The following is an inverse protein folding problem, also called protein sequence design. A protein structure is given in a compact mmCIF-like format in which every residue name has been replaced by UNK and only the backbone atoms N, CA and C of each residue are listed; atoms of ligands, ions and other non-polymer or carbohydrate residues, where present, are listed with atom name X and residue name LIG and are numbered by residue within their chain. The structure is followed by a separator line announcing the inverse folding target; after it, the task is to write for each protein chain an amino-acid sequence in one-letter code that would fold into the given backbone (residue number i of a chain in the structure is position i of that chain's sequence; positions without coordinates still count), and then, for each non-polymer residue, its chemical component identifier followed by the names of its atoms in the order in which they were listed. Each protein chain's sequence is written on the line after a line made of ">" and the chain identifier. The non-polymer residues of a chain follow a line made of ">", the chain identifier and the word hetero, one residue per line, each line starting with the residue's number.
data_IF_929327086334
#
_entry.id   IF_929327086334
#
_cell.length_a   1.000
_cell.length_b   1.000
_cell.length_c   1.000
_cell.angle_alpha   90.00
_cell.angle_beta   90.00
_cell.angle_gamma   90.00
#
_symmetry.space_group_name_H-M   'P 1'
#
loop_
_entity.id
_entity.type
_entity.pdbx_description
1 polymer ?
#
# COMPACT_ATOMS: atom_id res chain seq x y z
N UNK A 1 48.49 25.26 -12.47
CA UNK A 1 48.55 23.82 -11.67
C UNK A 1 47.64 24.59 -10.42
N UNK A 2 48.66 25.08 -9.42
CA UNK A 2 48.25 25.24 -8.10
C UNK A 2 46.92 26.02 -7.77
N UNK A 3 46.41 27.02 -8.67
CA UNK A 3 45.05 27.61 -8.75
C UNK A 3 44.15 27.21 -8.88
N UNK A 4 44.03 26.12 -9.82
CA UNK A 4 43.15 25.15 -10.27
C UNK A 4 42.46 24.21 -8.84
N UNK A 5 43.83 23.97 -8.66
CA UNK A 5 44.00 23.12 -7.31
C UNK A 5 42.62 23.59 -6.43
N UNK A 6 43.24 24.69 -5.50
CA UNK A 6 42.74 25.81 -4.99
C UNK A 6 41.52 25.94 -5.32
N UNK A 7 41.05 25.99 -6.42
CA UNK A 7 39.84 26.28 -7.06
C UNK A 7 38.82 25.12 -6.93
N UNK A 8 39.20 23.83 -6.97
CA UNK A 8 38.60 22.65 -6.51
C UNK A 8 38.29 22.86 -5.30
N UNK A 9 39.51 22.55 -4.25
CA UNK A 9 39.36 22.78 -2.91
C UNK A 9 38.31 23.43 -2.69
N UNK A 10 38.01 24.78 -2.92
CA UNK A 10 36.76 25.74 -2.67
C UNK A 10 35.83 24.78 -2.94
N UNK A 11 35.20 25.07 -3.70
CA UNK A 11 33.89 24.15 -4.14
C UNK A 11 33.76 23.09 -3.53
N UNK A 12 35.06 22.09 -3.54
CA UNK A 12 34.24 20.86 -2.69
C UNK A 12 34.12 21.16 -0.89
N UNK A 13 34.77 22.16 -0.37
CA UNK A 13 34.55 22.22 0.97
C UNK A 13 32.72 23.82 0.56
N UNK A 14 32.59 24.58 -0.20
CA UNK A 14 31.58 24.63 -0.27
C UNK A 14 30.47 24.03 -0.36
N UNK A 15 30.71 22.70 -1.44
CA UNK A 15 29.11 21.66 -1.52
C UNK A 15 29.26 20.96 -0.31
N UNK A 16 30.21 20.44 0.52
CA UNK A 16 30.40 19.63 2.05
C UNK A 16 29.36 20.79 2.77
N UNK A 17 30.04 21.64 2.64
CA UNK A 17 29.19 22.85 3.58
C UNK A 17 27.59 22.80 3.77
N UNK A 18 27.24 23.13 2.30
CA UNK A 18 25.83 22.70 1.97
C UNK A 18 25.11 21.44 2.44
N UNK A 19 25.90 20.67 1.99
CA UNK A 19 25.10 19.26 2.25
C UNK A 19 24.82 18.92 4.11
N UNK A 20 26.08 19.24 4.52
CA UNK A 20 26.26 19.62 5.74
C UNK A 20 24.77 20.44 6.57
N UNK A 21 24.49 21.36 5.99
CA UNK A 21 23.05 22.34 6.35
C UNK A 21 22.22 20.99 6.25
N UNK A 22 22.24 20.98 4.98
CA UNK A 22 20.82 20.63 4.64
C UNK A 22 20.52 18.62 5.39
N UNK A 23 22.36 18.51 5.67
CA UNK A 23 21.63 17.14 7.10
C UNK A 23 20.69 17.29 7.95
N UNK A 24 21.53 18.62 8.16
CA UNK A 24 21.10 19.32 10.40
C UNK A 24 19.96 20.03 10.47
N UNK A 25 20.04 21.00 9.36
CA UNK A 25 18.78 22.32 9.45
C UNK A 25 17.47 21.85 8.71
N UNK A 26 18.01 21.01 7.71
CA UNK A 26 16.42 20.63 6.71
C UNK A 26 16.05 19.05 6.95
N UNK A 27 16.98 18.12 7.72
CA UNK A 27 16.57 16.93 8.11
C UNK A 27 14.85 16.27 8.64
N UNK A 28 14.46 17.52 9.34
CA UNK A 28 13.49 17.00 10.02
C UNK A 28 11.80 17.53 8.90
N UNK A 29 12.10 18.36 7.80
CA UNK A 29 11.38 18.44 6.76
C UNK A 29 11.38 17.78 6.04
N UNK A 30 13.09 17.14 5.16
CA UNK A 30 12.94 16.25 4.06
C UNK A 30 12.23 14.67 4.98
N UNK A 31 12.66 14.39 6.01
CA UNK A 31 12.04 13.36 6.84
C UNK A 31 10.54 13.36 6.87
N UNK A 32 9.63 14.51 7.12
CA UNK A 32 8.30 14.60 6.88
C UNK A 32 7.74 14.24 5.75
N UNK A 33 8.28 14.79 4.87
CA UNK A 33 8.36 14.82 3.50
C UNK A 33 8.16 13.22 3.33
N UNK A 34 9.35 12.71 3.34
CA UNK A 34 9.53 11.34 2.94
C UNK A 34 8.58 10.29 3.77
N UNK A 35 8.15 10.74 4.47
CA UNK A 35 7.07 10.19 5.33
C UNK A 35 6.15 10.21 4.70
N UNK A 36 5.51 11.49 4.42
CA UNK A 36 3.97 12.04 3.79
C UNK A 36 3.83 11.00 2.50
N UNK A 37 5.28 11.00 1.86
CA UNK A 37 5.51 10.28 0.14
C UNK A 37 4.58 8.81 0.42
N UNK A 38 5.25 8.17 1.58
CA UNK A 38 5.86 6.60 2.37
C UNK A 38 4.23 6.11 3.12
N UNK A 39 3.80 6.65 3.65
CA UNK A 39 2.22 7.08 4.58
C UNK A 39 1.17 7.60 3.34
N UNK A 40 0.71 6.68 2.57
CA UNK A 40 -0.34 6.76 1.99
C UNK A 40 -1.42 6.65 2.83
N UNK A 41 -1.83 7.98 3.22
CA UNK A 41 -3.47 8.39 4.50
C UNK A 41 -4.09 7.86 3.18
N UNK A 42 -4.70 6.06 4.29
CA UNK A 42 -5.74 5.71 3.45
C UNK A 42 -6.88 6.27 4.18
N UNK A 43 -7.89 6.69 3.46
CA UNK A 43 -9.13 7.45 4.41
C UNK A 43 -10.10 6.34 4.92
N UNK A 44 -9.86 5.72 6.14
CA UNK A 44 -10.70 4.45 6.06
C UNK A 44 -12.31 4.99 6.51
N UNK A 45 -13.03 5.00 5.43
CA UNK A 45 -14.34 4.68 4.94
C UNK A 45 -14.86 4.44 6.77
N UNK A 46 -15.95 5.58 7.30
CA UNK A 46 -16.66 4.46 8.45
C UNK A 46 -17.77 4.52 8.01
N UNK A 47 -18.05 3.20 8.75
CA UNK A 47 -19.12 2.41 9.09
C UNK A 47 -20.60 3.28 8.99
N UNK A 48 -21.38 3.42 8.23
CA UNK A 48 -22.85 4.00 7.84
C UNK A 48 -23.26 3.79 9.08
N UNK A 49 -24.44 3.95 9.71
CA UNK A 49 -25.37 4.23 10.87
C UNK A 49 -26.29 3.15 10.81
N UNK A 50 -26.81 2.33 11.49
CA UNK A 50 -27.58 1.52 11.45
C UNK A 50 -29.10 1.90 10.93
N UNK A 51 -30.22 1.40 10.41
CA UNK A 51 -31.31 1.97 10.03
C UNK A 51 -32.31 0.49 11.10
N UNK A 52 -32.64 1.65 12.17
CA UNK A 52 -33.56 1.34 13.21
C UNK A 52 -35.28 1.61 13.21
N UNK A 53 -36.18 0.74 13.34
CA UNK A 53 -37.20 1.19 13.41
C UNK A 53 -37.68 1.78 14.88
N UNK A 54 -38.64 2.23 15.42
CA UNK A 54 -39.46 2.73 16.06
C UNK A 54 -39.41 1.94 17.24
N UNK A 55 -39.37 0.68 17.48
CA UNK A 55 -39.09 -0.01 18.06
C UNK A 55 -38.08 -1.06 18.53
N UNK A 56 -36.76 -0.36 17.94
CA UNK A 56 -35.44 -0.65 18.11
C UNK A 56 -35.17 -1.85 17.32
N UNK A 57 -35.91 -2.18 16.47
CA UNK A 57 -35.57 -3.87 15.93
C UNK A 57 -34.84 -3.07 14.66
N UNK A 58 -33.49 -3.31 14.18
CA UNK A 58 -32.58 -3.39 13.34
C UNK A 58 -33.36 -3.46 11.80
N UNK A 59 -33.26 -3.08 10.97
CA UNK A 59 -33.95 -3.21 9.91
C UNK A 59 -32.59 -2.96 8.32
N UNK A 60 -31.54 -2.78 8.30
CA UNK A 60 -30.46 -2.44 7.62
C UNK A 60 -29.26 -2.05 8.70
N UNK A 61 -28.37 -3.05 8.44
CA UNK A 61 -26.91 -2.87 9.63
C UNK A 61 -25.72 -3.24 8.02
N UNK A 62 -24.62 -2.64 8.41
CA UNK A 62 -23.67 -2.39 7.45
C UNK A 62 -23.02 -4.44 7.65
N UNK A 63 -22.26 -4.62 6.46
CA UNK A 63 -21.43 -6.06 6.32
C UNK A 63 -20.42 -5.54 5.76
N UNK A 64 -19.40 -6.02 6.89
CA UNK A 64 -18.20 -5.47 6.89
C UNK A 64 -17.67 -6.56 5.80
N UNK A 65 -17.18 -5.85 4.60
CA UNK A 65 -16.60 -7.19 3.14
C UNK A 65 -14.99 -6.65 2.80
N UNK A 66 -14.04 -7.53 2.42
CA UNK A 66 -12.61 -7.23 2.09
C UNK A 66 -12.24 -6.72 0.46
N UNK A 67 -11.28 -5.84 0.19
CA UNK A 67 -10.96 -5.72 -1.32
C UNK A 67 -9.78 -6.51 -1.04
N UNK A 68 -9.66 -7.61 -2.16
CA UNK A 68 -7.78 -8.10 -2.08
C UNK A 68 -7.42 -6.93 -3.81
N UNK A 69 -6.17 -6.65 -2.71
CA UNK A 69 -5.36 -5.89 -3.96
C UNK A 69 -4.14 -6.64 -3.58
N UNK A 70 -3.41 -6.49 -5.03
CA UNK A 70 -1.73 -6.84 -5.05
C UNK A 70 -1.07 -5.84 -5.62
N UNK A 71 0.37 -5.32 -5.11
CA UNK A 71 1.11 -4.79 -5.79
C UNK A 71 2.44 -5.50 -6.10
N UNK A 72 2.43 -5.24 -7.57
CA UNK A 72 3.62 -6.30 -8.81
C UNK A 72 4.83 -5.92 -7.84
N UNK A 73 5.46 -4.82 -7.59
CA UNK A 73 6.77 -4.62 -7.23
C UNK A 73 6.98 -5.39 -6.08
N UNK A 74 5.91 -5.55 -5.08
CA UNK A 74 5.96 -6.69 -3.30
C UNK A 74 5.94 -8.06 -3.70
N UNK A 75 5.42 -8.32 -4.73
CA UNK A 75 5.48 -9.61 -4.86
C UNK A 75 7.15 -10.43 -5.23
N UNK A 76 7.31 -11.57 -4.50
CA UNK A 76 8.63 -11.93 -5.11
C UNK A 76 8.11 -13.48 -5.26
N UNK A 77 7.01 -14.22 -5.47
CA UNK A 77 6.74 -15.11 -5.45
C UNK A 77 5.47 -15.49 -6.03
N UNK A 78 4.87 -14.80 -7.81
CA UNK A 78 3.95 -14.48 -8.25
C UNK A 78 3.17 -16.18 -8.39
N UNK A 79 3.84 -17.25 -8.82
CA UNK A 79 2.65 -18.28 -9.29
C UNK A 79 2.11 -18.82 -7.52
N UNK A 80 3.29 -18.80 -6.58
CA UNK A 80 2.30 -18.93 -5.17
C UNK A 80 1.03 -18.09 -5.08
N UNK A 81 1.21 -16.83 -5.33
CA UNK A 81 -0.20 -15.81 -5.44
C UNK A 81 -0.73 -16.41 -6.24
N UNK A 82 -1.03 -16.58 -7.15
CA UNK A 82 -1.77 -17.07 -8.44
C UNK A 82 -2.36 -18.27 -7.80
N UNK A 83 -2.23 -19.36 -7.58
CA UNK A 83 -2.50 -20.57 -7.07
C UNK A 83 -3.62 -20.42 -5.87
N UNK A 84 -2.66 -19.32 -5.17
CA UNK A 84 -3.48 -19.73 -3.73
C UNK A 84 -4.84 -18.45 -3.71
N UNK A 85 -4.37 -17.28 -4.57
CA UNK A 85 -5.99 -16.48 -4.88
C UNK A 85 -6.79 -17.29 -5.34
N UNK A 86 -6.44 -17.50 -6.99
CA UNK A 86 -7.33 -18.55 -7.71
C UNK A 86 -8.07 -19.63 -6.82
N UNK A 87 -7.61 -20.21 -5.96
CA UNK A 87 -8.30 -21.28 -5.55
C UNK A 87 -8.87 -20.82 -4.17
N UNK A 88 -8.47 -19.57 -3.54
CA UNK A 88 -9.48 -19.29 -2.24
C UNK A 88 -10.33 -18.42 -2.72
N UNK A 89 -10.49 -17.62 -3.96
CA UNK A 89 -11.35 -16.83 -4.57
C UNK A 89 -12.21 -17.11 -5.89
N UNK A 90 -12.34 -18.21 -6.00
CA UNK A 90 -12.76 -19.51 -7.26
C UNK A 90 -12.58 -18.79 -8.47
N UNK A 91 -11.45 -18.07 -8.95
CA UNK A 91 -11.16 -17.00 -9.78
C UNK A 91 -10.62 -18.11 -10.75
N UNK A 92 -10.41 -18.11 -12.09
CA UNK A 92 -9.51 -18.48 -13.19
C UNK A 92 -8.01 -18.26 -12.95
N UNK A 93 -7.03 -18.80 -12.70
CA UNK A 93 -5.84 -18.72 -12.57
C UNK A 93 -4.76 -17.37 -13.77
N UNK A 94 -5.75 -17.57 -15.19
CA UNK A 94 -5.33 -17.14 -16.17
C UNK A 94 -6.25 -15.20 -15.63
N UNK A 95 -6.82 -15.49 -15.34
CA UNK A 95 -7.21 -14.08 -14.55
C UNK A 95 -6.60 -13.56 -13.87
N UNK A 96 -6.11 -14.03 -12.43
CA UNK A 96 -5.58 -13.33 -11.29
C UNK A 96 -3.82 -13.32 -12.31
N UNK A 97 -3.69 -14.09 -13.24
CA UNK A 97 -2.22 -13.69 -13.68
C UNK A 97 -1.97 -12.80 -14.69
N UNK A 98 -3.07 -12.45 -15.30
CA UNK A 98 -3.12 -10.98 -15.77
C UNK A 98 -3.19 -9.92 -14.88
N UNK A 99 -3.92 -9.71 -13.68
CA UNK A 99 -3.75 -8.82 -12.92
C UNK A 99 -2.11 -8.49 -11.92
N UNK A 100 -2.25 -10.01 -11.44
CA UNK A 100 -0.97 -10.49 -10.33
C UNK A 100 0.26 -9.71 -11.62
N UNK A 101 0.47 -9.81 -12.66
CA UNK A 101 1.78 -9.55 -13.89
C UNK A 101 1.38 -8.25 -14.12
N UNK A 102 0.44 -7.52 -14.21
CA UNK A 102 0.12 -5.82 -14.40
C UNK A 102 1.21 -5.13 -14.17
N UNK A 103 2.14 -4.35 -14.55
CA UNK A 103 2.99 -3.38 -13.55
C UNK A 103 2.16 -1.98 -13.49
N UNK A 104 1.71 -2.80 -12.21
CA UNK A 104 0.48 -1.15 -11.48
C UNK A 104 1.52 -1.15 -10.02
N UNK A 105 1.39 0.09 -9.63
CA UNK A 105 1.41 0.23 -7.78
C UNK A 105 0.50 -0.41 -7.23
N UNK A 106 -0.86 -0.52 -7.98
CA UNK A 106 -1.59 -1.48 -7.05
C UNK A 106 -2.88 -1.83 -7.76
N UNK A 107 -3.23 -3.48 -7.88
CA UNK A 107 -4.34 -3.75 -8.82
C UNK A 107 -5.46 -4.62 -8.02
N UNK A 108 -6.30 -4.47 -8.19
CA UNK A 108 -7.39 -5.43 -7.85
C UNK A 108 -7.96 -6.40 -8.23
N UNK A 109 -7.99 -7.45 -7.13
CA UNK A 109 -8.29 -9.13 -7.87
C UNK A 109 -9.94 -8.77 -7.58
N UNK A 110 -10.25 -8.88 -6.45
CA UNK A 110 -11.83 -8.90 -5.81
C UNK A 110 -12.38 -8.00 -4.99
N UNK A 111 -13.55 -7.56 -5.57
CA UNK A 111 -14.03 -6.68 -4.13
C UNK A 111 -15.19 -7.11 -3.42
N UNK A 112 -15.53 -7.03 -2.20
CA UNK A 112 -17.06 -7.54 -1.98
C UNK A 112 -16.68 -9.11 -1.08
N UNK A 113 -15.80 -9.53 -0.80
CA UNK A 113 -15.14 -10.78 -0.29
C UNK A 113 -15.49 -10.22 0.97
N UNK A 114 -16.40 -11.97 1.49
CA UNK A 114 -16.41 -11.99 2.54
C UNK A 114 -15.59 -12.00 3.78
N UNK A 115 -15.39 -11.40 4.90
CA UNK A 115 -14.14 -11.15 6.14
C UNK A 115 -13.60 -12.24 5.95
N UNK A 116 -14.40 -13.42 6.18
CA UNK A 116 -13.67 -14.58 6.71
C UNK A 116 -12.70 -15.52 5.51
N UNK A 117 -12.84 -14.88 3.74
CA UNK A 117 -12.20 -15.28 3.29
C UNK A 117 -10.53 -14.36 2.97
N UNK A 118 -11.52 -12.96 3.45
CA UNK A 118 -9.93 -12.17 4.01
C UNK A 118 -9.20 -12.34 4.46
N UNK A 119 -9.82 -13.01 6.02
CA UNK A 119 -8.62 -13.01 6.98
C UNK A 119 -7.97 -14.23 6.55
N UNK A 120 -8.18 -15.46 5.78
CA UNK A 120 -7.77 -16.58 5.33
C UNK A 120 -6.63 -15.66 4.37
N UNK A 121 -6.72 -15.01 3.70
CA UNK A 121 -5.76 -14.65 2.84
C UNK A 121 -4.60 -13.69 3.53
N UNK A 122 -5.37 -12.96 4.79
CA UNK A 122 -4.36 -12.58 5.12
C UNK A 122 -3.23 -13.39 6.12
N UNK A 123 -3.66 -14.12 6.88
CA UNK A 123 -2.93 -15.06 7.28
C UNK A 123 -2.19 -16.32 6.61
N UNK A 124 -2.34 -16.13 5.37
CA UNK A 124 -0.94 -16.37 4.24
C UNK A 124 0.53 -16.13 4.12
N UNK A 125 0.13 -14.70 4.84
CA UNK A 125 1.06 -13.79 4.51
C UNK A 125 1.66 -13.80 3.48
N UNK A 126 1.09 -13.48 2.25
CA UNK A 126 1.51 -13.55 1.00
C UNK A 126 2.06 -12.11 0.33
N UNK A 127 3.46 -12.41 0.18
CA UNK A 127 3.93 -11.01 -0.85
C UNK A 127 3.28 -10.38 -1.33
N UNK A 128 3.18 -8.87 -1.19
CA UNK A 128 2.41 -7.91 -2.39
C UNK A 128 0.94 -7.98 -1.98
N UNK A 129 0.63 -8.74 -1.39
CA UNK A 129 -0.82 -8.90 -1.39
C UNK A 129 -1.61 -8.04 -0.32
N UNK A 130 -2.43 -7.06 -0.22
CA UNK A 130 -3.12 -6.40 0.37
C UNK A 130 -4.82 -6.61 0.41
N UNK A 131 -5.47 -7.03 1.87
CA UNK A 131 -6.49 -7.28 2.28
C UNK A 131 -6.63 -5.94 2.78
N UNK A 132 -7.64 -4.97 2.11
CA UNK A 132 -8.56 -3.82 2.70
C UNK A 132 -10.04 -4.38 3.03
N UNK A 133 -10.45 -3.91 4.44
CA UNK A 133 -11.63 -3.91 4.64
C UNK A 133 -12.59 -2.83 4.35
N UNK A 134 -13.75 -2.71 3.45
CA UNK A 134 -14.76 -2.14 3.28
C UNK A 134 -15.88 -2.35 3.91
N UNK A 135 -17.16 -1.59 3.70
CA UNK A 135 -18.51 -1.68 4.16
C UNK A 135 -19.41 -1.61 3.31
N UNK A 136 -20.58 -2.65 3.06
CA UNK A 136 -21.65 -2.37 2.24
C UNK A 136 -22.71 -2.62 2.63
#
# INVERSE_FOLDING_TARGET
>A
MLIVFLCALVVIIGLTGRLVYLMVFDAEYYQEKAKSLHEREREIKAARGEIIDRNGTVLATNKTVCTISVIHSQIKEPERVIKELSSILGLEEETVRKRVEKVSSMERIKTNVEKKVGDKIRNLELDGVKVDEDFK
#
